data_IF_244640666872
#
_entry.id   IF_244640666872
#
_cell.length_a   1.000
_cell.length_b   1.000
_cell.length_c   1.000
_cell.angle_alpha   90.00
_cell.angle_beta   90.00
_cell.angle_gamma   90.00
#
_symmetry.space_group_name_H-M   'P 1'
#
loop_
_entity.id
_entity.type
_entity.pdbx_description
1 polymer ?
#
# COMPACT_ATOMS: atom_id res chain seq x y z
N UNK A 1 -30.42 -48.87 2.63
CA UNK A 1 -30.08 -47.64 3.53
C UNK A 1 -29.56 -46.37 2.83
N UNK A 2 -30.60 -45.54 2.37
CA UNK A 2 -29.88 -44.15 1.33
C UNK A 2 -30.05 -43.08 2.04
N UNK A 3 -28.26 -42.47 2.01
CA UNK A 3 -27.86 -41.32 3.05
C UNK A 3 -28.49 -40.20 1.80
N UNK A 4 -28.82 -39.42 2.48
CA UNK A 4 -28.98 -38.05 1.17
C UNK A 4 -27.22 -37.26 1.47
N UNK A 5 -27.36 -36.89 0.43
CA UNK A 5 -25.39 -35.59 0.52
C UNK A 5 -26.66 -34.32 0.49
N UNK A 6 -26.54 -34.17 1.96
CA UNK A 6 -26.68 -32.70 1.80
C UNK A 6 -25.81 -31.45 1.58
N UNK A 7 -25.80 -30.83 0.43
CA UNK A 7 -25.34 -29.52 -0.01
C UNK A 7 -24.50 -28.56 0.74
N UNK A 8 -23.09 -28.25 0.76
CA UNK A 8 -22.24 -27.97 0.61
C UNK A 8 -22.68 -26.48 0.13
N UNK A 9 -23.26 -25.60 0.32
CA UNK A 9 -23.26 -24.34 -0.16
C UNK A 9 -22.26 -23.39 0.19
N UNK A 10 -21.26 -23.54 -0.76
CA UNK A 10 -20.09 -22.17 -0.62
C UNK A 10 -20.33 -21.05 -0.55
N UNK A 11 -20.30 -20.37 0.83
CA UNK A 11 -20.32 -19.61 1.04
C UNK A 11 -19.06 -18.62 0.78
N UNK A 12 -18.72 -18.17 -0.55
CA UNK A 12 -17.73 -17.11 -0.62
C UNK A 12 -18.04 -15.89 0.04
N UNK A 13 -16.95 -15.91 1.35
CA UNK A 13 -16.59 -14.24 2.08
C UNK A 13 -15.60 -13.50 0.85
N UNK A 14 -16.65 -12.81 0.49
CA UNK A 14 -15.80 -11.67 -0.34
C UNK A 14 -15.67 -10.61 0.69
N UNK A 15 -14.64 -11.06 1.45
CA UNK A 15 -13.52 -9.56 2.62
C UNK A 15 -13.69 -8.65 1.54
N UNK A 16 -14.38 -7.60 1.61
CA UNK A 16 -14.20 -6.02 1.22
C UNK A 16 -12.97 -5.96 1.43
N UNK A 17 -11.96 -5.43 0.32
CA UNK A 17 -10.67 -4.84 0.72
C UNK A 17 -11.03 -4.00 2.01
N UNK A 18 -10.48 -4.17 2.66
CA UNK A 18 -10.71 -3.15 4.25
C UNK A 18 -10.21 -1.84 3.83
N UNK A 19 -11.67 -0.90 3.63
CA UNK A 19 -11.40 0.53 3.62
C UNK A 19 -10.20 0.96 5.06
N UNK A 20 -9.03 1.50 5.24
CA UNK A 20 -8.49 1.71 6.33
C UNK A 20 -8.93 3.45 6.67
N UNK A 21 -9.41 3.56 7.98
CA UNK A 21 -9.75 4.84 8.12
C UNK A 21 -8.82 5.37 9.47
N UNK A 22 -8.86 6.71 9.86
CA UNK A 22 -8.58 7.41 10.89
C UNK A 22 -9.84 7.86 11.44
N UNK A 23 -9.52 8.19 13.50
CA UNK A 23 -10.63 9.02 13.62
C UNK A 23 -10.15 10.14 14.37
N UNK A 24 -10.88 11.53 14.09
CA UNK A 24 -10.37 12.67 14.41
C UNK A 24 -11.51 13.78 14.65
N UNK A 25 -11.53 13.97 15.85
CA UNK A 25 -12.92 14.71 16.59
C UNK A 25 -14.18 13.63 16.46
N UNK A 26 -13.81 12.60 17.10
CA UNK A 26 -15.33 11.94 16.65
C UNK A 26 -16.04 11.67 15.52
N UNK A 27 -15.15 11.85 13.81
CA UNK A 27 -15.06 11.91 13.00
C UNK A 27 -14.58 10.97 12.26
N UNK A 28 -14.66 10.24 11.59
CA UNK A 28 -14.47 8.98 10.67
C UNK A 28 -13.63 9.55 9.22
N UNK A 29 -12.65 9.54 9.12
CA UNK A 29 -12.28 9.60 7.64
C UNK A 29 -11.46 8.29 6.99
N UNK A 30 -11.69 8.16 5.97
CA UNK A 30 -11.43 6.45 5.73
C UNK A 30 -10.80 6.70 4.03
N UNK A 31 -9.77 6.53 3.64
CA UNK A 31 -9.39 6.47 2.24
C UNK A 31 -9.68 4.87 1.18
N UNK A 32 -9.64 5.39 0.58
CA UNK A 32 -10.39 4.91 -1.18
C UNK A 32 -10.33 3.34 -0.75
N UNK A 33 -10.64 1.76 -1.37
CA UNK A 33 -10.03 0.90 -1.05
C UNK A 33 -8.87 0.50 -1.38
N UNK A 34 -8.04 -0.06 -0.61
CA UNK A 34 -6.60 -0.48 -1.02
C UNK A 34 -5.47 0.72 -0.52
N UNK A 35 -6.19 2.04 -0.10
CA UNK A 35 -5.47 2.96 0.11
C UNK A 35 -5.02 3.30 1.94
N UNK A 36 -4.43 4.06 2.40
CA UNK A 36 -3.93 4.46 3.65
C UNK A 36 -4.41 5.99 4.43
N UNK A 37 -5.11 5.76 5.86
CA UNK A 37 -5.84 7.15 6.23
C UNK A 37 -4.53 6.96 7.04
N UNK A 38 -3.78 8.67 7.54
CA UNK A 38 -3.02 8.41 8.33
C UNK A 38 -3.29 9.77 8.88
N UNK A 39 -3.29 10.27 10.30
CA UNK A 39 -2.74 11.05 10.79
C UNK A 39 -1.89 11.74 10.64
N UNK A 40 -1.82 12.67 9.94
CA UNK A 40 -0.46 13.45 10.15
C UNK A 40 -0.42 14.88 10.46
N UNK A 41 0.82 15.35 11.80
CA UNK A 41 0.35 17.45 12.09
C UNK A 41 -0.95 17.25 12.40
N UNK A 42 -1.63 16.41 12.91
CA UNK A 42 -2.97 16.77 13.49
C UNK A 42 -4.14 16.86 12.20
N UNK A 43 -4.17 16.76 11.21
CA UNK A 43 -4.96 16.29 9.75
C UNK A 43 -4.98 15.13 9.71
N UNK A 44 -5.76 14.38 9.02
CA UNK A 44 -5.91 13.47 8.19
C UNK A 44 -6.10 13.61 6.89
N UNK A 45 -5.15 12.66 5.83
CA UNK A 45 -4.44 12.36 5.13
C UNK A 45 -5.48 10.63 4.58
N UNK A 46 -5.85 10.93 3.14
CA UNK A 46 -5.89 10.08 2.92
C UNK A 46 -4.79 9.49 1.33
N UNK A 47 -4.34 8.54 0.89
CA UNK A 47 -3.70 8.22 -0.47
C UNK A 47 -4.63 7.45 -0.93
N UNK A 48 -4.20 6.83 -2.08
CA UNK A 48 -4.70 5.82 -2.92
C UNK A 48 -3.86 4.34 -2.53
N UNK A 49 -2.89 4.40 -2.20
CA UNK A 49 -1.92 3.73 -1.54
C UNK A 49 -1.28 3.93 -0.18
N UNK A 50 -0.25 3.07 -0.06
CA UNK A 50 0.69 3.60 1.67
C UNK A 50 1.47 4.84 1.24
N UNK A 51 1.67 5.48 2.78
CA UNK A 51 1.80 6.86 2.52
C UNK A 51 3.08 6.42 3.43
N UNK A 52 4.49 7.69 3.52
CA UNK A 52 5.53 7.85 4.03
C UNK A 52 5.96 9.13 4.24
N UNK A 53 6.74 9.71 5.39
CA UNK A 53 6.86 11.04 5.46
C UNK A 53 8.29 10.84 5.62
N UNK A 54 9.07 11.95 5.39
CA UNK A 54 10.06 12.99 5.77
C UNK A 54 10.44 13.26 7.10
N UNK A 55 11.78 13.41 7.83
CA UNK A 55 12.05 14.29 8.47
C UNK A 55 11.34 15.54 8.69
N UNK A 56 10.86 16.15 7.47
CA UNK A 56 10.63 17.66 7.64
C UNK A 56 9.08 17.41 7.39
N UNK A 57 7.99 16.56 8.00
CA UNK A 57 7.25 16.07 7.62
C UNK A 57 6.10 16.51 6.82
N UNK A 58 6.95 16.46 5.58
CA UNK A 58 6.42 16.24 4.09
C UNK A 58 5.90 14.88 3.88
N UNK A 59 4.56 14.50 3.64
CA UNK A 59 3.85 13.49 3.70
C UNK A 59 3.70 12.77 2.13
N UNK A 60 3.79 11.42 1.28
CA UNK A 60 3.67 10.87 0.10
C UNK A 60 2.94 9.74 -0.14
N UNK A 61 2.22 10.00 -0.77
CA UNK A 61 1.39 8.38 -1.05
C UNK A 61 1.56 7.83 -2.14
N UNK A 62 1.66 6.20 -2.22
CA UNK A 62 1.51 5.84 -3.60
C UNK A 62 0.32 6.36 -4.27
N UNK A 63 0.40 6.81 -6.22
CA UNK A 63 -1.04 6.46 -6.65
C UNK A 63 -1.63 5.50 -6.86
N UNK A 64 -0.83 4.42 -6.83
CA UNK A 64 -1.78 2.93 -6.90
C UNK A 64 -2.03 2.56 -5.58
N UNK A 65 -3.86 2.41 -6.09
CA UNK A 65 -4.87 1.22 -5.16
C UNK A 65 -3.42 -0.11 -4.34
N UNK A 66 -3.45 0.19 -3.03
CA UNK A 66 -2.37 -1.35 -2.61
C UNK A 66 -0.92 -0.76 -2.65
N UNK A 67 -1.09 0.12 -3.48
CA UNK A 67 0.42 0.05 -4.07
C UNK A 67 1.52 0.40 -2.68
N UNK A 68 3.02 0.25 -3.04
CA UNK A 68 3.78 0.74 -1.61
C UNK A 68 4.62 1.90 -2.28
N UNK A 69 5.48 2.86 -1.36
CA UNK A 69 5.94 3.74 -1.24
C UNK A 69 6.95 3.49 -0.42
N UNK A 70 8.28 3.80 -0.95
CA UNK A 70 9.69 4.32 -0.31
C UNK A 70 10.31 5.43 -0.16
N UNK A 71 11.78 5.79 0.08
CA UNK A 71 12.06 7.02 0.48
C UNK A 71 13.54 6.58 0.25
N UNK A 72 13.99 7.33 -1.14
CA UNK A 72 15.04 6.73 -1.17
C UNK A 72 15.45 7.73 -2.00
N UNK A 73 17.18 8.17 -2.05
CA UNK A 73 18.00 9.15 -2.30
C UNK A 73 17.87 10.79 -2.46
N UNK A 74 17.04 11.08 -1.41
CA UNK A 74 16.35 12.43 -1.01
C UNK A 74 14.62 12.55 -1.77
N UNK A 75 14.56 11.30 -2.61
CA UNK A 75 13.14 11.33 -3.12
C UNK A 75 11.87 10.51 -2.67
N UNK A 76 11.20 10.41 -2.84
CA UNK A 76 9.84 9.69 -2.80
C UNK A 76 9.15 8.82 -3.95
N UNK A 77 9.38 7.38 -3.98
CA UNK A 77 8.86 6.41 -4.81
C UNK A 77 8.03 5.28 -4.60
N UNK A 78 7.04 5.14 -5.60
CA UNK A 78 6.14 4.27 -5.23
C UNK A 78 5.94 3.22 -6.94
N UNK A 79 4.80 2.35 -6.62
CA UNK A 79 4.91 1.25 -7.44
C UNK A 79 3.26 0.57 -6.78
N UNK A 80 3.31 -0.41 -8.11
CA UNK A 80 1.59 -1.16 -7.67
C UNK A 80 1.98 -1.82 -6.65
N UNK A 81 2.92 -2.52 -6.37
CA UNK A 81 3.25 -3.39 -5.40
C UNK A 81 3.99 -2.59 -3.85
N UNK A 82 4.65 -3.84 -3.33
CA UNK A 82 5.68 -3.48 -2.38
C UNK A 82 6.54 -2.79 -2.90
N UNK A 83 7.22 -1.79 -1.96
CA UNK A 83 8.83 -1.20 -2.07
C UNK A 83 9.62 -1.34 -1.26
N UNK A 84 11.03 -1.68 -1.96
CA UNK A 84 11.91 -1.39 -0.61
C UNK A 84 13.37 -1.18 -1.69
N UNK A 85 14.32 -0.78 -0.15
CA UNK A 85 15.51 -0.66 -1.33
C UNK A 85 16.74 -1.60 -1.48
N UNK A 86 17.14 -1.37 -2.33
CA UNK A 86 18.20 -2.29 -2.87
C UNK A 86 19.22 -2.20 -2.19
N UNK A 87 20.58 -2.56 -2.17
CA UNK A 87 21.76 -2.74 -1.47
C UNK A 87 22.35 -1.11 -1.87
N UNK A 88 22.01 -0.70 -3.46
CA UNK A 88 22.92 0.19 -3.92
C UNK A 88 21.85 1.53 -3.08
N UNK A 89 20.66 1.76 -2.27
CA UNK A 89 20.17 2.61 -1.89
C UNK A 89 19.24 2.75 -2.93
N UNK A 90 19.04 2.10 -4.29
CA UNK A 90 17.66 2.21 -5.12
C UNK A 90 16.45 1.69 -4.57
N UNK A 91 15.12 2.31 -5.33
CA UNK A 91 14.13 2.44 -5.21
C UNK A 91 13.78 0.92 -5.56
N UNK A 92 12.84 -0.18 -5.39
CA UNK A 92 12.09 -0.83 -5.88
C UNK A 92 10.86 -1.39 -5.16
N UNK A 93 10.22 -1.25 -6.55
CA UNK A 93 8.51 -2.04 -6.08
C UNK A 93 8.37 -2.72 -6.95
N UNK A 94 7.03 -3.81 -6.42
CA UNK A 94 6.94 -4.68 -7.32
C UNK A 94 6.39 -3.76 -8.41
N UNK A 95 6.30 -4.57 -9.74
CA UNK A 95 5.22 -3.66 -11.01
C UNK A 95 3.73 -4.93 -10.84
N UNK A 96 3.76 -5.88 -10.17
CA UNK A 96 2.54 -6.79 -10.08
C UNK A 96 1.63 -5.74 -9.09
N UNK A 97 0.62 -5.78 -9.45
CA UNK A 97 -0.51 -4.93 -8.45
C UNK A 97 -0.61 -5.68 -7.31
N UNK A 98 -0.17 -5.19 -5.97
CA UNK A 98 -0.16 -5.76 -4.67
C UNK A 98 0.80 -7.42 -4.48
N UNK A 99 1.77 -6.77 -5.41
CA UNK A 99 2.95 -7.93 -5.39
C UNK A 99 3.79 -7.28 -4.48
N UNK A 100 4.67 -8.40 -3.87
CA UNK A 100 5.97 -8.48 -2.95
C UNK A 100 7.44 -8.06 -3.87
N UNK A 101 8.17 -7.25 -3.17
CA UNK A 101 9.35 -7.50 -3.15
C UNK A 101 10.08 -7.88 -2.21
N UNK A 102 11.40 -8.91 -2.29
CA UNK A 102 11.96 -8.83 -1.30
C UNK A 102 13.97 -8.83 -1.54
N UNK A 103 14.83 -8.98 -0.56
CA UNK A 103 16.21 -9.19 -0.93
C UNK A 103 16.66 -10.23 -0.74
N UNK A 104 17.00 -11.22 -2.26
CA UNK A 104 16.89 -12.48 -2.48
C UNK A 104 18.51 -12.79 -1.96
N UNK A 105 18.36 -13.75 -2.70
CA UNK A 105 19.82 -14.33 -2.25
C UNK A 105 20.96 -13.62 -3.63
N UNK A 106 22.14 -13.09 -2.92
CA UNK A 106 23.02 -12.12 -3.17
C UNK A 106 23.07 -11.02 -2.98
N UNK A 107 21.88 -10.78 -2.22
CA UNK A 107 21.51 -9.05 -1.69
C UNK A 107 20.68 -8.28 -2.79
N UNK A 108 20.89 -8.97 -4.07
CA UNK A 108 19.71 -7.75 -4.83
C UNK A 108 18.41 -8.40 -4.44
N UNK A 109 17.13 -7.22 -5.22
CA UNK A 109 15.79 -6.76 -5.08
C UNK A 109 15.06 -7.78 -6.02
N UNK A 110 14.31 -8.77 -5.22
CA UNK A 110 13.76 -9.97 -6.40
C UNK A 110 11.54 -9.20 -5.96
N UNK A 111 11.21 -8.90 -7.41
CA UNK A 111 10.19 -8.55 -7.04
C UNK A 111 9.52 -9.23 -7.78
N UNK A 112 8.13 -9.24 -7.36
CA UNK A 112 7.14 -9.78 -8.53
C UNK A 112 6.71 -9.18 -9.39
N UNK A 113 6.63 -9.76 -10.71
CA UNK A 113 6.42 -8.67 -11.66
C UNK A 113 7.06 -7.90 -12.61
N UNK A 114 8.51 -7.81 -11.84
CA UNK A 114 9.48 -7.33 -12.18
C UNK A 114 9.51 -6.07 -10.97
N UNK A 115 10.65 -4.91 -10.88
CA UNK A 115 10.99 -3.86 -10.79
C UNK A 115 10.28 -2.45 -10.94
N UNK A 116 9.86 -1.92 -10.56
CA UNK A 116 9.20 -0.40 -11.22
C UNK A 116 9.68 0.33 -9.83
N UNK A 117 9.83 1.99 -10.07
CA UNK A 117 9.57 3.05 -9.17
C UNK A 117 9.74 4.24 -10.33
N UNK A 118 8.66 5.00 -9.74
CA UNK A 118 7.72 6.20 -10.17
C UNK A 118 7.96 7.08 -9.32
N UNK A 119 7.96 8.38 -9.24
CA UNK A 119 7.39 9.08 -8.70
C UNK A 119 5.74 9.26 -7.21
N UNK A 120 5.98 9.07 -5.99
CA UNK A 120 5.40 9.31 -5.31
C UNK A 120 4.41 10.41 -5.38
N UNK A 121 2.95 10.49 -5.06
CA UNK A 121 2.25 11.55 -5.25
C UNK A 121 2.59 12.93 -3.53
N UNK A 122 1.95 13.85 -3.76
CA UNK A 122 1.81 14.22 -2.34
C UNK A 122 0.70 13.67 -1.70
N UNK A 123 0.52 13.55 -0.45
CA UNK A 123 -0.94 13.25 0.15
C UNK A 123 -1.77 14.28 0.35
N UNK A 124 -2.80 14.07 0.24
CA UNK A 124 -4.23 14.66 0.06
C UNK A 124 -4.96 14.72 1.59
N UNK A 125 -5.65 15.80 1.98
CA UNK A 125 -6.39 16.14 3.11
C UNK A 125 -7.57 14.98 2.88
N UNK A 126 -8.06 14.56 3.71
CA UNK A 126 -9.42 13.35 3.10
C UNK A 126 -10.72 14.35 3.45
N UNK A 127 -11.52 13.81 2.41
CA UNK A 127 -12.74 14.51 2.46
C UNK A 127 -13.60 14.53 3.43
#
# INVERSE_FOLDING_TARGET
>A
MRLPALGLIGWLIALPALANCVSLGGRSYCAPPGGQAVLHQGQPYCGAGACVSDEFGNLFCSPYPGGGVVRARGGFFAGPGLCLLGPDGAPNCAAQPGGSCAIGPGGQPVCEGGSVAVPAARAQLCQ
#
